data_IF_766867501560
#
_entry.id   IF_766867501560
#
_cell.length_a   1.000
_cell.length_b   1.000
_cell.length_c   1.000
_cell.angle_alpha   90.00
_cell.angle_beta   90.00
_cell.angle_gamma   90.00
#
_symmetry.space_group_name_H-M   'P 1'
#
loop_
_entity.id
_entity.type
_entity.pdbx_description
1 polymer ?
#
# COMPACT_ATOMS: atom_id res chain seq x y z
N UNK A 1 -1.34 13.25 12.89
CA UNK A 1 -1.33 12.05 12.49
C UNK A 1 -0.92 11.11 12.29
N UNK A 2 -1.31 10.16 12.78
CA UNK A 2 0.02 8.64 12.87
C UNK A 2 -0.16 7.89 11.94
N UNK A 3 0.52 7.49 12.15
CA UNK A 3 0.97 6.22 10.45
C UNK A 3 0.63 4.75 11.14
N UNK A 4 -0.64 4.31 10.04
CA UNK A 4 -1.59 3.21 10.61
C UNK A 4 -0.88 1.63 10.04
N UNK A 5 0.58 2.14 9.30
CA UNK A 5 1.22 0.95 8.63
C UNK A 5 2.59 1.57 8.13
N UNK A 6 3.25 0.59 7.63
CA UNK A 6 4.59 0.89 7.97
C UNK A 6 5.78 -0.03 6.83
N UNK A 7 6.16 0.89 5.94
CA UNK A 7 7.26 0.36 5.20
C UNK A 7 8.65 1.09 4.83
N UNK A 8 9.59 0.59 5.76
CA UNK A 8 10.96 1.01 6.32
C UNK A 8 11.43 0.92 5.00
N UNK A 9 12.72 1.93 4.50
CA UNK A 9 13.58 1.72 3.36
C UNK A 9 14.74 2.20 4.44
N UNK A 10 16.04 1.66 3.75
CA UNK A 10 17.60 2.20 4.28
C UNK A 10 18.17 3.32 3.34
N UNK A 11 18.20 4.21 3.92
CA UNK A 11 18.93 5.07 2.80
C UNK A 11 20.36 4.96 2.84
N UNK A 12 21.11 5.75 1.78
CA UNK A 12 22.99 5.82 1.59
C UNK A 12 22.91 6.60 2.28
N UNK A 13 22.23 8.41 2.05
CA UNK A 13 22.18 9.88 2.35
C UNK A 13 20.74 9.87 2.73
N UNK A 14 20.59 11.15 3.80
CA UNK A 14 19.12 11.77 3.88
C UNK A 14 19.34 13.02 2.99
N UNK A 15 18.33 13.25 1.91
CA UNK A 15 18.06 14.64 1.39
C UNK A 15 18.41 15.48 2.86
N UNK A 16 19.21 17.01 2.15
CA UNK A 16 19.03 18.08 2.66
C UNK A 16 17.36 18.49 2.91
N UNK A 17 17.38 18.95 4.00
CA UNK A 17 15.60 19.60 4.25
C UNK A 17 15.47 20.59 3.04
N UNK A 18 16.25 21.39 2.77
CA UNK A 18 15.69 22.62 1.62
C UNK A 18 15.94 22.15 0.53
N UNK A 19 16.82 20.98 0.31
CA UNK A 19 17.14 20.43 -1.27
C UNK A 19 15.73 19.80 -1.55
N UNK A 20 15.37 19.17 -0.46
CA UNK A 20 13.90 18.30 -0.28
C UNK A 20 12.85 19.24 -0.60
N UNK A 21 12.37 20.06 0.37
CA UNK A 21 11.46 21.48 0.02
C UNK A 21 11.41 21.83 -1.18
N UNK A 22 12.52 22.35 -2.21
CA UNK A 22 12.56 22.63 -3.08
C UNK A 22 12.15 21.91 -4.34
N UNK A 23 12.84 20.63 -4.35
CA UNK A 23 12.53 19.80 -5.16
C UNK A 23 11.13 19.16 -5.46
N UNK A 24 10.96 18.97 -4.13
CA UNK A 24 9.11 18.85 -3.80
C UNK A 24 8.33 19.41 -4.34
N UNK A 25 8.40 20.86 -3.91
CA UNK A 25 7.44 21.80 -4.35
C UNK A 25 7.50 22.21 -5.66
N UNK A 26 8.64 21.82 -6.54
CA UNK A 26 8.68 21.59 -8.23
C UNK A 26 7.72 20.65 -8.79
N UNK A 27 7.53 19.39 -7.94
CA UNK A 27 6.93 18.38 -8.44
C UNK A 27 5.39 18.28 -7.74
N UNK A 28 4.89 19.73 -7.61
CA UNK A 28 3.50 19.73 -7.00
C UNK A 28 2.38 19.26 -7.57
N UNK A 29 1.46 18.50 -6.70
CA UNK A 29 -0.13 17.91 -6.85
C UNK A 29 -0.74 19.30 -8.07
N UNK A 30 -1.09 18.38 -9.37
CA UNK A 30 -2.35 19.67 -9.94
C UNK A 30 -3.58 18.19 -9.85
N UNK A 31 -4.74 18.75 -9.94
CA UNK A 31 -5.80 17.67 -9.64
C UNK A 31 -6.16 17.38 -11.53
N UNK A 32 -6.52 16.23 -12.26
CA UNK A 32 -6.51 15.16 -12.97
C UNK A 32 -7.89 15.97 -13.68
N UNK A 33 -7.30 16.71 -15.34
CA UNK A 33 -7.67 17.55 -16.45
C UNK A 33 -8.49 16.63 -17.22
N UNK A 34 -9.90 17.36 -18.07
CA UNK A 34 -10.17 16.84 -19.27
C UNK A 34 -10.18 15.25 -19.21
N UNK A 35 -9.11 14.30 -20.06
CA UNK A 35 -9.34 12.96 -19.88
C UNK A 35 -8.66 12.38 -19.40
N UNK A 36 -7.50 12.81 -18.23
CA UNK A 36 -6.96 12.14 -17.35
C UNK A 36 -7.61 11.33 -16.60
N UNK A 37 -7.25 9.99 -16.42
CA UNK A 37 -7.94 9.27 -15.27
C UNK A 37 -7.74 9.24 -13.69
N UNK A 38 -5.71 9.79 -13.72
CA UNK A 38 -5.24 10.30 -12.29
C UNK A 38 -4.36 11.28 -12.10
N UNK A 39 -4.46 11.90 -11.45
CA UNK A 39 -2.84 12.76 -11.24
C UNK A 39 -2.59 12.64 -9.77
N UNK A 40 -0.97 12.38 -9.85
CA UNK A 40 -0.28 12.25 -8.39
C UNK A 40 0.90 13.52 -8.88
N UNK A 41 1.23 14.30 -7.50
CA UNK A 41 2.02 15.01 -7.19
C UNK A 41 2.04 15.39 -5.70
N UNK A 42 3.31 15.69 -5.25
CA UNK A 42 3.49 16.25 -3.50
C UNK A 42 2.50 17.15 -3.48
N UNK A 43 2.30 17.13 -2.17
CA UNK A 43 1.45 18.03 -1.33
C UNK A 43 1.95 18.38 0.12
N UNK A 44 0.84 19.52 0.79
CA UNK A 44 1.19 19.36 2.19
C UNK A 44 1.24 18.10 3.34
N UNK A 45 1.95 17.89 3.66
CA UNK A 45 1.80 16.68 4.92
C UNK A 45 1.24 16.91 6.39
N UNK A 46 0.88 18.41 6.39
CA UNK A 46 0.06 18.59 7.42
C UNK A 46 -1.13 19.38 7.32
N UNK A 47 -2.61 18.98 7.74
CA UNK A 47 -3.47 20.11 7.58
C UNK A 47 -2.73 21.84 8.57
N UNK A 48 -3.28 22.39 7.55
CA UNK A 48 -3.19 24.16 8.23
C UNK A 48 -1.63 24.63 7.77
N UNK A 49 -0.83 24.13 7.07
CA UNK A 49 0.72 24.99 6.61
C UNK A 49 0.76 24.61 4.80
N UNK A 50 -0.09 25.31 4.16
CA UNK A 50 -0.85 24.98 2.87
C UNK A 50 0.68 25.23 1.73
N UNK A 51 1.50 25.84 1.92
CA UNK A 51 2.29 25.91 1.36
C UNK A 51 3.61 25.44 1.20
N UNK A 52 4.13 24.41 2.31
CA UNK A 52 5.23 23.56 2.42
C UNK A 52 5.34 22.13 1.84
N UNK A 53 6.08 21.90 1.25
CA UNK A 53 5.98 20.33 0.66
C UNK A 53 6.74 19.29 1.61
N UNK A 54 7.43 20.04 3.27
CA UNK A 54 8.13 19.23 4.05
C UNK A 54 7.83 20.50 5.42
N UNK A 55 7.56 19.09 6.36
CA UNK A 55 7.45 19.64 7.78
C UNK A 55 8.29 19.05 8.26
N UNK A 56 9.61 20.09 9.15
CA UNK A 56 10.88 19.34 9.77
C UNK A 56 10.42 19.72 11.11
N UNK A 57 10.84 18.73 12.25
CA UNK A 57 10.53 18.09 13.29
C UNK A 57 11.76 17.88 14.10
N UNK A 58 12.58 17.92 14.90
CA UNK A 58 13.56 17.12 15.37
C UNK A 58 14.94 16.41 14.23
N UNK A 59 14.97 17.19 13.49
CA UNK A 59 15.70 16.96 12.28
C UNK A 59 15.20 15.35 11.30
N UNK A 60 13.51 15.40 11.77
CA UNK A 60 13.01 14.46 10.96
C UNK A 60 12.07 15.08 9.90
N UNK A 61 12.17 14.53 8.71
CA UNK A 61 11.36 15.97 7.35
C UNK A 61 10.63 14.73 6.99
N UNK A 62 8.84 15.51 7.14
CA UNK A 62 7.73 14.59 6.97
C UNK A 62 7.52 15.36 5.59
N UNK A 63 6.71 14.58 4.73
CA UNK A 63 6.24 14.78 3.22
C UNK A 63 4.97 13.56 2.47
N UNK A 64 4.35 14.20 1.55
CA UNK A 64 2.97 13.53 1.68
C UNK A 64 2.91 13.18 -0.07
N UNK A 65 2.46 12.38 -0.58
CA UNK A 65 2.62 12.27 -1.80
C UNK A 65 0.56 12.20 -2.10
N UNK A 66 0.25 12.97 -2.47
CA UNK A 66 -1.10 12.79 -2.69
C UNK A 66 -1.59 12.74 -4.24
N UNK A 67 -2.60 11.39 -4.69
CA UNK A 67 -3.17 10.88 -5.78
C UNK A 67 -4.55 11.20 -5.65
N UNK A 68 -5.08 12.00 -6.92
CA UNK A 68 -6.45 11.99 -7.35
C UNK A 68 -7.10 10.82 -8.05
N UNK A 69 -7.91 10.44 -8.65
CA UNK A 69 -7.97 9.31 -9.15
C UNK A 69 -9.52 9.59 -9.94
N UNK A 70 -10.17 9.78 -10.76
CA UNK A 70 -11.49 10.08 -11.49
C UNK A 70 -12.26 8.36 -11.32
N UNK A 71 -13.32 8.06 -10.69
CA UNK A 71 -13.86 6.89 -10.56
C UNK A 71 -14.88 7.02 -11.34
N UNK A 72 -15.08 6.02 -12.19
CA UNK A 72 -15.57 5.33 -13.28
C UNK A 72 -16.40 4.10 -13.07
N UNK A 73 -17.18 4.09 -11.92
CA UNK A 73 -17.75 2.39 -11.50
C UNK A 73 -18.15 1.78 -12.95
N UNK A 74 -17.70 0.40 -12.74
CA UNK A 74 -17.52 -0.11 -14.09
C UNK A 74 -19.61 -0.39 -14.57
N UNK A 75 -19.90 -0.66 -13.28
CA UNK A 75 -21.33 -1.05 -13.26
C UNK A 75 -22.30 0.34 -14.41
N UNK A 76 -21.88 1.19 -14.14
CA UNK A 76 -22.68 2.75 -15.09
C UNK A 76 -22.42 3.12 -16.18
N UNK A 77 -20.60 2.22 -16.49
CA UNK A 77 -20.27 2.16 -18.16
C UNK A 77 -20.64 1.16 -18.88
N UNK A 78 -21.37 -0.82 -18.17
CA UNK A 78 -21.86 -1.45 -18.69
C UNK A 78 -23.68 -1.15 -19.23
N UNK A 79 -23.99 -0.20 -18.05
CA UNK A 79 -25.09 0.11 -18.49
C UNK A 79 -25.29 0.19 -19.14
N UNK A 80 -24.95 1.92 -19.53
CA UNK A 80 -24.97 2.72 -20.55
C UNK A 80 -24.15 2.12 -21.97
N UNK A 81 -23.50 0.67 -21.89
CA UNK A 81 -23.11 0.72 -23.24
C UNK A 81 -24.16 -0.59 -23.64
N UNK A 82 -24.83 -1.05 -22.59
CA UNK A 82 -25.91 -2.33 -23.32
C UNK A 82 -26.93 -1.33 -24.01
N UNK A 83 -27.44 -0.19 -23.30
CA UNK A 83 -28.39 0.87 -23.24
C UNK A 83 -28.46 1.14 -25.01
N UNK A 84 -26.92 1.47 -25.53
CA UNK A 84 -26.60 2.32 -26.12
C UNK A 84 -26.48 1.21 -27.56
N UNK A 85 -26.11 -0.05 -27.31
CA UNK A 85 -26.13 -0.98 -27.88
C UNK A 85 -27.49 -1.40 -28.48
N UNK A 86 -28.36 -1.68 -27.29
CA UNK A 86 -30.20 -1.78 -27.74
C UNK A 86 -30.64 -0.97 -28.06
N UNK A 87 -30.39 0.40 -28.45
CA UNK A 87 -30.98 1.45 -29.85
C UNK A 87 -30.40 1.40 -30.57
N UNK A 88 -28.95 0.99 -31.03
CA UNK A 88 -28.50 0.90 -32.24
C UNK A 88 -29.29 -0.50 -32.54
N UNK A 89 -29.52 -1.61 -32.04
CA UNK A 89 -29.66 -2.69 -32.88
C UNK A 89 -30.97 -2.68 -33.04
N UNK A 90 -32.29 -1.55 -32.37
CA UNK A 90 -32.93 -1.90 -32.73
C UNK A 90 -33.40 -0.84 -33.73
N UNK A 91 -32.77 0.43 -34.15
CA UNK A 91 -32.52 1.08 -35.31
C UNK A 91 -32.30 0.99 -36.41
N UNK A 92 -31.28 0.13 -35.96
CA UNK A 92 -30.51 -0.67 -37.39
C UNK A 92 -31.36 -2.40 -38.11
N UNK A 93 -31.59 -2.77 -37.29
CA UNK A 93 -31.95 -4.11 -36.89
C UNK A 93 -30.87 -4.99 -37.25
N UNK A 94 -29.41 -4.96 -36.43
CA UNK A 94 -28.33 -5.77 -36.98
C UNK A 94 -27.60 -5.68 -35.19
N UNK A 95 -26.70 -6.69 -35.60
CA UNK A 95 -26.41 -6.66 -34.23
C UNK A 95 -24.86 -6.36 -33.86
N UNK A 96 -24.55 -5.73 -33.41
CA UNK A 96 -23.33 -4.55 -33.41
C UNK A 96 -22.13 -5.97 -32.69
N UNK A 97 -20.74 -5.95 -33.38
CA UNK A 97 -19.93 -6.58 -33.33
C UNK A 97 -19.07 -6.21 -32.53
N UNK A 98 -17.93 -7.14 -31.66
CA UNK A 98 -17.09 -6.62 -30.79
C UNK A 98 -15.96 -5.41 -30.92
N UNK A 99 -15.98 -5.04 -32.08
CA UNK A 99 -14.62 -4.16 -32.47
C UNK A 99 -15.42 -2.67 -32.28
N UNK A 100 -17.21 -2.59 -32.83
CA UNK A 100 -18.05 -1.81 -32.72
C UNK A 100 -18.28 -0.99 -31.29
N UNK A 101 -18.71 -2.72 -30.31
CA UNK A 101 -19.03 -2.44 -29.02
C UNK A 101 -17.50 -2.03 -28.22
N UNK A 102 -16.44 -1.80 -28.75
CA UNK A 102 -15.19 -1.60 -27.70
C UNK A 102 -15.10 -0.30 -28.23
N UNK A 103 -15.47 0.25 -29.28
CA UNK A 103 -15.26 1.78 -29.78
C UNK A 103 -16.86 2.43 -29.08
N UNK A 104 -17.37 2.34 -28.59
CA UNK A 104 -18.84 2.42 -28.27
C UNK A 104 -18.59 2.76 -26.51
N UNK A 105 -17.58 1.65 -26.18
CA UNK A 105 -17.44 2.06 -24.82
C UNK A 105 -16.33 3.05 -24.09
N UNK A 106 -15.53 3.11 -25.55
CA UNK A 106 -14.44 3.79 -25.17
C UNK A 106 -15.09 5.56 -25.48
N UNK A 107 -15.44 5.71 -26.21
CA UNK A 107 -16.78 7.21 -26.17
C UNK A 107 -17.38 7.27 -24.87
N UNK A 108 -18.21 6.36 -24.60
CA UNK A 108 -18.59 6.47 -23.30
C UNK A 108 -17.63 6.79 -21.68
N UNK A 109 -16.72 6.02 -22.34
CA UNK A 109 -15.61 6.61 -21.14
C UNK A 109 -14.93 8.25 -21.29
N UNK A 110 -14.90 8.49 -22.94
CA UNK A 110 -14.18 10.00 -22.48
C UNK A 110 -15.47 10.76 -22.38
N UNK A 111 -16.51 10.50 -23.05
CA UNK A 111 -18.23 11.12 -22.04
C UNK A 111 -18.23 11.42 -21.04
N UNK A 112 -17.75 10.51 -20.10
CA UNK A 112 -17.96 10.37 -18.74
C UNK A 112 -17.07 10.79 -17.69
N UNK A 113 -15.31 10.98 -18.16
CA UNK A 113 -13.88 11.33 -17.47
C UNK A 113 -14.49 12.82 -16.93
N UNK A 114 -15.01 13.68 -17.57
CA UNK A 114 -14.77 15.15 -17.33
C UNK A 114 -15.65 15.65 -16.38
N UNK A 115 -16.78 14.58 -15.92
CA UNK A 115 -17.95 14.76 -15.23
C UNK A 115 -17.63 13.88 -14.19
N UNK A 116 -16.31 13.07 -13.78
CA UNK A 116 -16.52 11.83 -13.16
C UNK A 116 -15.82 12.27 -12.01
N UNK A 117 -16.46 11.71 -10.90
CA UNK A 117 -15.95 12.32 -9.63
C UNK A 117 -14.44 11.69 -9.02
N UNK A 118 -13.82 12.78 -8.53
CA UNK A 118 -12.37 11.82 -7.88
C UNK A 118 -12.66 11.59 -6.47
N UNK A 119 -11.81 10.22 -6.44
CA UNK A 119 -11.78 10.15 -5.30
C UNK A 119 -9.83 10.73 -4.50
N UNK A 120 -9.47 10.99 -3.86
CA UNK A 120 -8.50 11.49 -3.20
C UNK A 120 -7.60 10.18 -1.93
N UNK A 121 -6.17 9.88 -2.60
CA UNK A 121 -5.63 9.22 -1.50
C UNK A 121 -4.05 10.15 -1.26
N UNK A 122 -3.63 9.79 -0.05
CA UNK A 122 -2.54 10.17 0.44
C UNK A 122 -1.85 9.39 0.87
N UNK A 123 0.04 9.57 1.13
CA UNK A 123 0.66 8.47 1.48
C UNK A 123 1.64 9.06 1.78
N UNK A 124 2.45 9.26 3.57
CA UNK A 124 2.99 10.12 3.93
C UNK A 124 4.11 9.44 4.07
N UNK A 125 5.11 10.18 4.26
CA UNK A 125 6.71 9.95 4.36
C UNK A 125 7.65 10.47 5.35
N UNK A 126 8.35 9.91 6.18
CA UNK A 126 9.22 10.38 6.71
C UNK A 126 10.08 10.06 7.02
N UNK A 127 11.55 10.88 6.73
CA UNK A 127 12.74 10.59 6.36
C UNK A 127 13.25 10.67 8.27
N UNK A 128 14.27 9.83 8.59
CA UNK A 128 14.51 9.80 10.02
C UNK A 128 15.99 8.91 10.24
N UNK A 129 17.15 10.24 10.11
CA UNK A 129 18.55 9.24 10.22
C UNK A 129 18.73 8.70 8.76
N UNK A 130 19.04 7.25 9.05
CA UNK A 130 19.31 6.67 7.70
C UNK A 130 18.06 5.78 7.10
N UNK A 131 17.16 6.32 7.77
CA UNK A 131 15.49 5.87 7.49
C UNK A 131 14.40 6.55 6.56
N UNK A 132 14.39 6.20 5.89
CA UNK A 132 12.81 6.40 5.35
C UNK A 132 11.38 5.45 5.03
N UNK A 133 10.83 5.86 6.15
CA UNK A 133 9.78 5.44 6.59
C UNK A 133 8.08 5.57 6.01
N UNK A 134 7.28 5.43 5.21
CA UNK A 134 6.46 5.01 4.76
C UNK A 134 5.19 4.56 5.21
N UNK A 135 3.88 5.49 4.88
CA UNK A 135 2.48 5.09 6.00
C UNK A 135 2.23 4.15 4.57
N UNK A 136 2.38 3.07 4.51
CA UNK A 136 2.19 1.67 4.00
C UNK A 136 2.17 0.68 4.08
N UNK A 137 1.15 -0.15 3.98
CA UNK A 137 1.94 -2.21 3.76
C UNK A 137 1.89 -2.53 2.47
N UNK A 138 1.24 -1.58 1.38
CA UNK A 138 1.17 -2.09 0.25
C UNK A 138 2.70 -1.58 -0.81
N UNK A 139 3.41 -2.95 -1.47
CA UNK A 139 4.27 -2.83 -2.21
C UNK A 139 4.26 -1.78 -3.18
N UNK A 140 3.52 -2.00 -4.17
CA UNK A 140 3.33 -0.75 -5.41
C UNK A 140 3.13 0.26 -4.87
N UNK A 141 2.22 0.48 -3.82
CA UNK A 141 2.22 2.16 -3.56
C UNK A 141 3.81 2.75 -2.58
N UNK A 142 4.60 2.12 -2.16
CA UNK A 142 5.33 2.49 -1.38
C UNK A 142 6.91 3.03 -2.35
N UNK A 143 6.48 1.52 -3.52
CA UNK A 143 7.63 1.56 -4.92
C UNK A 143 7.37 3.00 -5.65
N UNK A 144 6.04 3.09 -5.66
CA UNK A 144 5.64 4.60 -6.71
C UNK A 144 5.88 5.87 -5.72
N UNK A 145 6.08 5.74 -4.71
CA UNK A 145 6.43 6.69 -4.17
C UNK A 145 8.02 7.31 -3.73
N UNK A 146 8.71 6.01 -3.93
CA UNK A 146 9.97 5.76 -4.30
C UNK A 146 10.39 6.48 -5.57
N UNK A 147 9.95 6.09 -6.25
CA UNK A 147 10.05 6.41 -7.89
C UNK A 147 9.49 7.56 -8.10
N UNK A 148 8.63 7.96 -7.06
CA UNK A 148 7.81 9.80 -7.28
C UNK A 148 9.11 10.87 -6.54
N UNK A 149 9.85 10.28 -5.83
CA UNK A 149 11.01 10.94 -4.82
C UNK A 149 12.21 10.73 -5.92
N UNK A 150 12.02 10.04 -6.47
CA UNK A 150 13.85 9.89 -7.06
C UNK A 150 13.53 10.75 -8.65
N UNK A 151 12.03 11.16 -8.81
CA UNK A 151 11.75 11.52 -10.15
C UNK A 151 12.12 13.21 -9.82
N UNK A 152 11.58 13.68 -8.32
CA UNK A 152 11.79 15.26 -7.76
C UNK A 152 13.03 15.29 -7.50
N UNK A 153 14.03 14.31 -7.30
CA UNK A 153 15.41 14.60 -6.34
C UNK A 153 16.12 14.32 -7.57
N UNK A 154 15.95 13.67 -8.46
CA UNK A 154 17.18 13.87 -9.53
C UNK A 154 18.00 12.15 -9.33
N UNK A 155 17.45 11.70 -8.16
CA UNK A 155 17.97 10.39 -7.55
C UNK A 155 17.35 10.39 -6.18
N UNK A 156 17.79 9.14 -6.05
CA UNK A 156 17.52 8.69 -4.27
C UNK A 156 17.85 7.18 -4.07
N UNK A 157 18.90 6.68 -3.28
CA UNK A 157 19.29 6.12 -3.18
C UNK A 157 18.66 5.14 -1.73
N UNK A 158 17.69 4.39 -1.95
CA UNK A 158 16.52 3.86 -0.82
C UNK A 158 16.64 2.54 -1.05
N UNK A 159 16.96 1.74 -0.25
CA UNK A 159 16.56 0.07 -0.53
C UNK A 159 15.87 -0.22 0.83
N UNK A 160 15.32 -1.68 0.86
CA UNK A 160 14.53 -2.07 1.70
C UNK A 160 15.51 -2.70 2.45
N UNK A 161 15.20 -2.91 3.99
CA UNK A 161 16.16 -3.79 4.92
C UNK A 161 16.41 -4.96 4.80
N UNK A 162 17.85 -5.50 4.95
CA UNK A 162 18.15 -6.45 4.07
C UNK A 162 18.36 -7.27 5.86
N UNK A 163 17.10 -8.61 6.05
CA UNK A 163 17.26 -9.01 7.48
C UNK A 163 18.46 -10.71 6.97
N UNK A 164 18.73 -10.69 8.33
CA UNK A 164 19.84 -11.90 8.51
C UNK A 164 18.57 -13.48 8.17
N UNK A 165 17.74 -13.27 9.19
CA UNK A 165 16.59 -14.40 8.54
C UNK A 165 15.14 -13.67 8.06
N UNK A 166 14.18 -14.79 7.31
CA UNK A 166 13.30 -14.05 7.60
C UNK A 166 12.26 -13.95 8.53
N UNK A 167 11.42 -13.09 7.77
CA UNK A 167 10.33 -12.22 9.56
C UNK A 167 9.35 -13.57 9.58
N UNK A 168 9.47 -14.50 8.32
CA UNK A 168 8.28 -15.07 8.48
C UNK A 168 8.82 -16.69 9.67
N UNK A 169 10.21 -16.84 9.36
CA UNK A 169 11.18 -17.72 9.95
C UNK A 169 10.75 -17.57 11.13
N UNK A 170 11.55 -16.30 11.45
CA UNK A 170 11.76 -15.88 13.00
C UNK A 170 10.55 -15.83 13.92
N UNK A 171 9.26 -15.29 13.33
CA UNK A 171 8.05 -15.26 13.86
C UNK A 171 7.30 -16.97 14.02
N UNK A 172 7.96 -17.81 13.25
CA UNK A 172 7.45 -19.26 13.50
C UNK A 172 8.38 -19.74 14.75
N UNK A 173 9.94 -19.24 14.81
CA UNK A 173 10.54 -19.62 16.01
C UNK A 173 9.64 -19.29 17.00
N UNK A 174 9.43 -17.78 17.38
CA UNK A 174 8.89 -17.34 18.52
C UNK A 174 7.64 -17.92 18.82
N UNK A 175 6.74 -18.21 17.60
CA UNK A 175 5.11 -19.09 18.16
C UNK A 175 6.15 -20.61 18.90
N UNK A 176 7.07 -21.19 18.03
CA UNK A 176 7.48 -22.41 18.68
C UNK A 176 8.07 -22.68 19.93
N UNK A 177 8.42 -21.15 20.23
CA UNK A 177 9.25 -21.50 21.38
C UNK A 177 8.32 -20.79 22.91
N UNK A 178 7.12 -20.07 22.45
CA UNK A 178 6.17 -19.45 23.05
C UNK A 178 6.94 -18.03 23.78
N UNK A 179 7.75 -17.35 22.94
CA UNK A 179 8.57 -16.30 23.62
C UNK A 179 9.03 -15.49 22.31
N UNK A 180 9.04 -14.00 22.56
CA UNK A 180 9.65 -13.25 21.66
C UNK A 180 11.34 -12.54 22.22
N UNK A 181 12.42 -12.36 21.08
CA UNK A 181 13.50 -11.78 21.83
C UNK A 181 13.05 -10.37 20.82
N UNK A 182 14.16 -9.42 21.57
CA UNK A 182 14.14 -7.91 21.54
C UNK A 182 12.58 -6.78 21.72
N UNK A 183 12.56 -6.93 23.09
CA UNK A 183 11.34 -6.16 23.68
C UNK A 183 10.06 -6.38 22.82
N UNK A 184 9.92 -7.81 22.16
CA UNK A 184 8.84 -8.09 21.91
C UNK A 184 8.12 -8.70 22.33
N UNK A 185 6.91 -8.91 22.43
CA UNK A 185 5.83 -9.89 22.80
C UNK A 185 5.06 -10.88 22.11
N UNK A 186 4.31 -11.88 22.37
CA UNK A 186 3.10 -12.46 21.91
C UNK A 186 1.82 -11.59 22.12
N UNK A 187 1.18 -11.68 21.25
CA UNK A 187 -0.13 -11.01 21.14
C UNK A 187 -1.25 -12.18 21.14
N UNK A 188 -2.16 -12.13 20.31
CA UNK A 188 -3.15 -13.07 20.74
C UNK A 188 -3.78 -13.15 19.49
N UNK A 189 -3.04 -12.23 18.46
CA UNK A 189 -3.58 -12.97 16.86
C UNK A 189 -2.34 -13.63 15.75
N UNK A 190 -2.84 -14.73 15.23
CA UNK A 190 -1.46 -15.00 14.00
C UNK A 190 -2.29 -15.59 13.22
N UNK A 191 -2.04 -15.28 11.88
CA UNK A 191 -2.41 -15.62 10.57
C UNK A 191 -0.86 -16.72 10.00
N UNK A 192 -1.34 -18.25 10.32
CA UNK A 192 -0.55 -19.44 9.65
C UNK A 192 -1.13 -19.56 8.09
N UNK A 193 0.33 -19.78 7.70
CA UNK A 193 0.13 -20.36 6.05
C UNK A 193 1.01 -21.35 5.62
N UNK A 194 0.85 -22.38 5.66
CA UNK A 194 1.56 -23.84 5.03
C UNK A 194 1.89 -23.23 3.83
N UNK A 195 2.81 -24.28 3.39
CA UNK A 195 3.72 -24.20 2.16
C UNK A 195 3.01 -24.92 1.20
N UNK A 196 3.37 -24.88 -0.10
CA UNK A 196 3.11 -25.29 -1.56
C UNK A 196 2.07 -24.00 -2.35
N UNK A 197 1.55 -24.66 -3.57
CA UNK A 197 0.84 -24.19 -4.25
C UNK A 197 -0.50 -23.41 -4.07
N UNK A 198 -1.46 -24.82 -3.18
CA UNK A 198 -2.13 -24.87 -2.23
C UNK A 198 -2.00 -24.24 -0.87
N UNK A 199 -1.60 -23.62 -0.52
CA UNK A 199 -1.01 -24.05 0.86
C UNK A 199 -2.17 -23.17 1.64
N UNK A 200 -2.83 -24.16 2.80
CA UNK A 200 -3.80 -23.71 3.64
C UNK A 200 -3.72 -22.65 4.68
N UNK A 201 -4.48 -21.98 5.24
CA UNK A 201 -4.83 -20.57 5.64
C UNK A 201 -5.45 -20.57 7.08
N UNK A 202 -4.57 -20.87 8.23
CA UNK A 202 -5.56 -20.36 9.31
C UNK A 202 -5.28 -19.30 10.19
N UNK A 203 -6.26 -18.65 10.55
CA UNK A 203 -6.51 -17.51 11.35
C UNK A 203 -6.93 -17.56 12.49
N UNK A 204 -5.85 -17.35 13.69
CA UNK A 204 -6.30 -17.34 14.90
C UNK A 204 -6.33 -16.16 15.62
N UNK A 205 -7.73 -15.65 15.96
CA UNK A 205 -7.76 -14.38 16.90
C UNK A 205 -8.51 -14.05 18.32
N UNK A 206 -8.07 -13.31 19.09
CA UNK A 206 -8.49 -13.41 20.52
C UNK A 206 -8.06 -14.84 21.49
N UNK A 207 -7.13 -15.35 21.07
CA UNK A 207 -6.60 -16.73 21.66
C UNK A 207 -5.20 -16.49 22.34
N UNK A 208 -4.71 -16.81 23.66
CA UNK A 208 -3.54 -16.63 23.81
C UNK A 208 -2.60 -17.80 23.17
N UNK A 209 -1.25 -17.30 22.43
CA UNK A 209 -0.42 -18.05 21.99
C UNK A 209 0.45 -18.85 22.20
N UNK A 210 0.63 -18.67 23.28
CA UNK A 210 1.02 -19.82 24.42
C UNK A 210 0.58 -21.45 24.21
N UNK A 211 -0.82 -21.25 24.14
CA UNK A 211 -1.84 -22.36 24.43
C UNK A 211 -0.85 -23.66 23.31
N UNK A 212 -1.61 -24.94 23.93
CA UNK A 212 -0.94 -26.07 23.47
C UNK A 212 -1.62 -26.22 21.95
N UNK A 213 -2.83 -26.09 22.08
CA UNK A 213 -3.77 -25.97 20.51
C UNK A 213 -3.51 -25.21 19.77
N UNK A 214 -2.62 -23.74 19.50
CA UNK A 214 -2.03 -23.05 18.93
C UNK A 214 -0.67 -23.51 18.20
N UNK A 215 0.12 -23.95 19.19
CA UNK A 215 1.53 -24.33 18.91
C UNK A 215 1.29 -25.69 18.45
N UNK A 216 0.30 -26.73 18.93
CA UNK A 216 -0.16 -27.88 18.35
C UNK A 216 -0.34 -27.51 16.47
N UNK A 217 -1.11 -26.23 16.07
CA UNK A 217 -1.38 -25.85 14.74
C UNK A 217 -0.10 -25.06 13.93
N UNK A 218 1.05 -24.94 15.05
CA UNK A 218 2.09 -24.43 14.19
C UNK A 218 2.88 -25.90 13.89
N UNK A 219 3.00 -26.71 14.79
CA UNK A 219 3.56 -28.06 14.83
C UNK A 219 3.58 -28.80 13.96
N UNK A 220 1.56 -28.94 13.65
CA UNK A 220 1.55 -30.13 12.32
C UNK A 220 1.41 -29.53 11.15
N UNK A 221 2.88 -30.79 11.01
CA UNK A 221 3.34 -30.68 9.72
C UNK A 221 1.53 -31.28 8.99
N UNK A 222 1.07 -31.13 7.90
CA UNK A 222 0.08 -31.61 7.13
C UNK A 222 1.10 -32.92 6.79
N UNK A 223 0.75 -34.31 7.22
CA UNK A 223 1.43 -35.25 6.62
C UNK A 223 1.00 -35.50 5.05
N UNK A 224 1.77 -35.03 4.24
CA UNK A 224 1.59 -35.45 2.70
C UNK A 224 2.61 -34.61 1.90
N UNK A 225 2.89 -33.34 2.63
CA UNK A 225 4.07 -32.18 2.08
C UNK A 225 4.67 -31.67 3.03
N UNK A 226 6.16 -31.89 3.25
CA UNK A 226 6.95 -31.39 3.98
C UNK A 226 7.22 -30.30 3.68
N UNK A 227 6.21 -29.16 4.48
CA UNK A 227 7.18 -28.15 5.31
C UNK A 227 6.56 -27.30 6.16
N UNK A 228 6.97 -26.83 7.21
CA UNK A 228 6.27 -25.98 8.33
C UNK A 228 5.67 -24.58 8.11
N UNK A 229 4.47 -24.18 8.90
CA UNK A 229 3.57 -23.38 8.71
C UNK A 229 4.39 -22.09 8.90
N UNK A 230 4.44 -21.26 7.90
CA UNK A 230 5.20 -19.87 7.78
C UNK A 230 3.96 -18.68 8.96
N UNK A 231 4.64 -18.08 9.75
CA UNK A 231 3.92 -16.77 9.74
C UNK A 231 3.89 -15.80 8.21
N UNK A 232 2.59 -15.72 7.84
CA UNK A 232 2.37 -14.94 6.54
C UNK A 232 2.53 -13.42 6.43
N UNK A 233 2.54 -12.56 7.48
CA UNK A 233 2.41 -11.20 7.62
C UNK A 233 3.42 -11.01 9.02
N UNK A 234 4.57 -10.18 8.76
CA UNK A 234 4.69 -9.48 10.19
C UNK A 234 4.14 -8.04 11.07
N UNK A 235 2.64 -8.39 10.53
CA UNK A 235 2.20 -7.02 11.28
C UNK A 235 0.92 -7.52 12.14
N UNK A 236 0.94 -8.56 12.47
CA UNK A 236 0.55 -8.60 14.04
C UNK A 236 1.75 -9.45 15.42
N UNK A 237 2.69 -8.15 15.26
CA UNK A 237 3.56 -8.01 16.59
C UNK A 237 3.47 -6.96 16.93
N UNK A 238 2.42 -6.98 17.87
CA UNK A 238 2.27 -5.71 18.66
C UNK A 238 3.96 -4.97 19.50
N UNK A 239 4.01 -3.64 18.75
CA UNK A 239 5.16 -2.91 19.19
C UNK A 239 4.93 -3.10 21.00
N UNK A 240 6.01 -3.44 21.66
CA UNK A 240 6.07 -2.84 23.07
C UNK A 240 5.17 -1.72 24.13
N UNK A 241 3.92 -1.98 24.89
CA UNK A 241 3.79 -0.84 25.49
C UNK A 241 4.45 -0.87 26.93
N UNK A 242 5.87 0.54 26.41
CA UNK A 242 6.20 0.79 27.69
C UNK A 242 7.08 1.78 26.94
N UNK A 243 6.73 2.85 26.37
CA UNK A 243 6.80 4.60 26.16
C UNK A 243 6.08 4.96 27.57
N UNK A 244 6.19 4.60 29.01
CA UNK A 244 5.45 5.39 29.61
C UNK A 244 7.06 6.39 29.94
N UNK A 245 6.79 7.26 29.78
CA UNK A 245 7.14 8.58 30.53
C UNK A 245 6.70 8.81 32.06
#
# INVERSE_FOLDING_TARGET
MWFKQLTPFVLLEKPEARHLEESLGGSWFVPPQGLDRFSEGFSNPVPFDFDRAVYETEGRLKFCLKREEKILPSGTVNTLLTDKVLKIERNEGRTIGRRERGELRWQIIDDLLPRALTNTSRIYGIFAGRYLLVDTASRNRSENLLVKLREALGGLEARLPHTKQSPGSLMTEWLLLGECGGGFELDCDVALRGVGNVAPKVRVSLKNLTDEDVVRHAQKRHDGYGAGFGMARPYCLCIDRRADV
#
